data_IF_874937983288
#
_entry.id   IF_874937983288
#
_cell.length_a   1.000
_cell.length_b   1.000
_cell.length_c   1.000
_cell.angle_alpha   90.00
_cell.angle_beta   90.00
_cell.angle_gamma   90.00
#
_symmetry.space_group_name_H-M   'P 1'
#
loop_
_entity.id
_entity.type
_entity.pdbx_description
1 polymer ?
#
# COMPACT_ATOMS: atom_id res chain seq x y z
N UNK A 1 -39.92 -38.03 13.31
CA UNK A 1 -39.20 -37.97 12.46
C UNK A 1 -38.44 -36.67 11.68
N UNK A 2 -37.03 -37.36 12.02
CA UNK A 2 -35.99 -36.17 11.65
C UNK A 2 -35.85 -35.92 10.08
N UNK A 3 -36.74 -34.81 9.55
CA UNK A 3 -36.47 -34.11 8.42
C UNK A 3 -34.85 -33.27 8.58
N UNK A 4 -34.40 -34.65 8.04
CA UNK A 4 -32.87 -34.37 7.29
C UNK A 4 -32.61 -33.56 6.14
N UNK A 5 -31.97 -32.59 6.00
CA UNK A 5 -31.54 -31.23 5.33
C UNK A 5 -31.83 -32.52 3.75
N UNK A 6 -32.55 -31.83 3.11
CA UNK A 6 -33.21 -32.26 1.78
C UNK A 6 -31.68 -31.60 0.94
N UNK A 7 -30.80 -32.18 0.22
CA UNK A 7 -29.46 -32.40 -0.51
C UNK A 7 -29.33 -31.25 -1.41
N UNK A 8 -30.69 -31.10 -1.85
CA UNK A 8 -30.68 -29.27 -2.80
C UNK A 8 -30.65 -28.66 -1.60
N UNK A 9 -31.36 -28.29 -0.54
CA UNK A 9 -31.14 -27.42 0.39
C UNK A 9 -29.65 -27.26 0.74
N UNK A 10 -28.66 -28.34 1.07
CA UNK A 10 -27.48 -28.36 1.38
C UNK A 10 -26.73 -27.44 0.28
N UNK A 11 -26.98 -28.11 -1.10
CA UNK A 11 -26.24 -27.87 -2.51
C UNK A 11 -26.77 -25.93 -2.66
N UNK A 12 -28.33 -25.43 -2.23
CA UNK A 12 -28.46 -24.59 -2.11
C UNK A 12 -28.11 -23.30 -1.22
N UNK A 13 -27.49 -23.85 -0.23
CA UNK A 13 -26.77 -23.36 1.24
C UNK A 13 -25.11 -22.83 0.33
N UNK A 14 -24.86 -24.00 -0.12
CA UNK A 14 -23.06 -23.93 -0.49
C UNK A 14 -22.70 -23.10 -1.78
N UNK A 15 -23.68 -23.23 -2.78
CA UNK A 15 -23.54 -22.73 -3.49
C UNK A 15 -23.89 -20.86 -3.42
N UNK A 16 -24.67 -20.47 -2.64
CA UNK A 16 -24.91 -18.98 -2.21
C UNK A 16 -23.50 -18.55 -0.65
N UNK A 17 -23.05 -19.45 -0.19
CA UNK A 17 -21.63 -19.26 0.45
C UNK A 17 -20.68 -18.84 -0.50
N UNK A 18 -20.33 -20.40 -1.13
CA UNK A 18 -19.42 -19.69 -2.41
C UNK A 18 -19.46 -18.39 -2.96
N UNK A 19 -20.67 -18.22 -3.40
CA UNK A 19 -20.61 -17.12 -4.39
C UNK A 19 -20.30 -15.29 -3.47
N UNK A 20 -20.88 -15.59 -2.43
CA UNK A 20 -20.42 -14.86 -1.22
C UNK A 20 -18.94 -14.70 -1.12
N UNK A 21 -18.51 -15.55 -0.62
CA UNK A 21 -16.83 -15.66 0.03
C UNK A 21 -16.02 -15.63 -1.69
N UNK A 22 -16.62 -15.78 -2.79
CA UNK A 22 -15.38 -15.37 -3.52
C UNK A 22 -15.52 -14.11 -4.15
N UNK A 23 -16.73 -13.49 -4.07
CA UNK A 23 -17.02 -11.47 -4.05
C UNK A 23 -16.33 -11.43 -2.90
N UNK A 24 -16.10 -11.10 -1.59
CA UNK A 24 -15.83 -11.60 -0.47
C UNK A 24 -14.38 -11.06 -0.51
N UNK A 25 -13.77 -12.68 -1.11
CA UNK A 25 -12.33 -12.34 -1.55
C UNK A 25 -11.83 -11.54 -2.56
N UNK A 26 -12.27 -11.74 -3.49
CA UNK A 26 -11.73 -10.35 -4.11
C UNK A 26 -11.78 -9.00 -3.87
N UNK A 27 -12.69 -8.80 -3.19
CA UNK A 27 -13.02 -7.34 -2.47
C UNK A 27 -12.07 -7.43 -1.52
N UNK A 28 -11.52 -7.88 -0.60
CA UNK A 28 -10.50 -7.77 0.55
C UNK A 28 -9.30 -7.58 -0.40
N UNK A 29 -8.92 -8.51 -1.30
CA UNK A 29 -7.40 -8.80 -2.15
C UNK A 29 -7.63 -6.64 -2.88
N UNK A 30 -8.34 -6.53 -3.35
CA UNK A 30 -8.36 -5.15 -3.89
C UNK A 30 -8.15 -3.74 -2.90
N UNK A 31 -8.90 -4.17 -1.48
CA UNK A 31 -8.55 -3.20 -0.25
C UNK A 31 -7.42 -3.37 0.33
N UNK A 32 -6.80 -4.68 0.70
CA UNK A 32 -5.19 -4.86 0.75
C UNK A 32 -4.01 -4.29 0.01
N UNK A 33 -4.29 -3.94 -1.53
CA UNK A 33 -3.65 -3.44 -2.80
C UNK A 33 -3.57 -1.67 -2.35
N UNK A 34 -5.06 -1.26 -1.96
CA UNK A 34 -5.44 -0.02 -1.82
C UNK A 34 -4.60 0.26 -0.31
N UNK A 35 -4.54 0.24 0.71
CA UNK A 35 -3.78 -0.25 1.98
C UNK A 35 -2.27 0.59 1.82
N UNK A 36 -1.79 -1.06 1.07
CA UNK A 36 -0.22 -1.22 1.28
C UNK A 36 0.30 0.56 -0.22
N UNK A 37 -0.60 0.55 -0.79
CA UNK A 37 -0.15 1.58 -1.93
C UNK A 37 -0.04 3.34 -0.56
N UNK A 38 -1.57 3.56 -0.13
CA UNK A 38 -1.45 4.53 0.83
C UNK A 38 -0.30 4.41 2.20
N UNK A 39 -0.08 3.66 2.47
CA UNK A 39 1.30 3.22 3.15
C UNK A 39 2.42 3.62 3.02
N UNK A 40 2.81 3.08 1.52
CA UNK A 40 4.04 3.22 0.71
C UNK A 40 4.02 4.73 0.51
N UNK A 41 2.76 5.63 0.74
CA UNK A 41 2.87 7.25 0.20
C UNK A 41 3.24 7.56 1.74
N UNK A 42 2.94 7.40 2.45
CA UNK A 42 2.97 8.04 3.35
C UNK A 42 4.20 7.66 4.12
N UNK A 43 4.76 6.82 3.58
CA UNK A 43 6.18 6.40 3.98
C UNK A 43 7.83 7.32 2.99
N UNK A 44 6.87 7.72 1.90
CA UNK A 44 7.67 8.38 0.69
C UNK A 44 7.59 9.82 1.43
N UNK A 45 6.76 10.50 1.77
CA UNK A 45 6.15 11.89 2.03
C UNK A 45 6.93 11.82 3.30
N UNK A 46 7.41 11.16 4.66
CA UNK A 46 7.92 11.54 5.83
C UNK A 46 9.60 11.04 5.20
N UNK A 47 10.08 10.55 4.42
CA UNK A 47 11.35 10.11 3.78
C UNK A 47 12.07 11.34 3.06
N UNK A 48 10.81 12.26 2.17
CA UNK A 48 10.99 13.19 1.70
C UNK A 48 11.10 14.58 2.37
N UNK A 49 10.43 14.22 3.40
CA UNK A 49 10.30 15.91 4.75
C UNK A 49 11.90 16.13 5.24
N UNK A 50 12.07 14.20 5.64
CA UNK A 50 13.90 14.60 6.32
C UNK A 50 14.72 14.52 5.40
N UNK A 51 14.49 14.75 4.50
CA UNK A 51 16.05 15.00 3.37
C UNK A 51 15.92 16.59 2.97
N UNK A 52 14.17 16.86 2.83
CA UNK A 52 14.47 18.14 2.62
C UNK A 52 14.55 18.82 4.33
N UNK A 53 14.97 18.34 5.61
CA UNK A 53 15.59 18.81 6.74
C UNK A 53 17.14 18.71 6.62
N UNK A 54 17.15 17.40 5.76
CA UNK A 54 18.82 17.62 6.17
C UNK A 54 19.49 18.73 5.23
N UNK A 55 18.77 18.78 3.98
CA UNK A 55 19.32 20.02 3.01
C UNK A 55 19.17 21.19 3.82
N UNK A 56 18.26 21.31 4.25
CA UNK A 56 18.02 22.78 5.26
C UNK A 56 19.15 22.38 6.14
N UNK A 57 19.63 21.82 6.63
CA UNK A 57 20.73 21.63 7.68
C UNK A 57 22.08 21.48 7.00
N UNK A 58 22.38 22.10 5.69
CA UNK A 58 23.48 21.74 4.87
C UNK A 58 23.96 20.04 5.09
N UNK A 59 23.40 19.17 5.49
CA UNK A 59 23.46 18.03 5.66
C UNK A 59 23.11 16.96 4.00
N UNK A 60 24.38 16.10 3.86
CA UNK A 60 23.86 15.52 2.17
C UNK A 60 22.49 15.20 2.23
N UNK A 61 22.11 14.59 1.00
CA UNK A 61 20.61 13.92 1.04
C UNK A 61 21.52 12.23 0.80
N UNK A 62 20.73 11.59 1.23
CA UNK A 62 20.75 9.82 1.07
C UNK A 62 19.78 10.02 -0.55
N UNK A 63 21.31 9.05 -1.14
CA UNK A 63 20.59 8.10 -2.76
C UNK A 63 19.42 6.99 -2.03
N UNK A 64 18.99 6.33 -1.12
CA UNK A 64 18.06 5.11 -0.26
C UNK A 64 18.23 4.99 0.85
N UNK A 65 16.75 4.72 1.15
CA UNK A 65 16.18 3.90 2.52
C UNK A 65 15.54 2.84 2.11
N UNK A 66 15.79 1.99 3.50
CA UNK A 66 14.99 0.45 3.29
C UNK A 66 13.88 0.97 4.59
N UNK A 67 12.35 0.68 4.15
CA UNK A 67 11.92 0.87 5.36
C UNK A 67 10.37 -0.14 5.04
N UNK A 68 10.62 -1.47 6.09
CA UNK A 68 9.38 -2.00 5.85
C UNK A 68 9.89 -3.31 4.76
N UNK A 69 11.04 -3.51 4.44
CA UNK A 69 11.48 -4.03 3.56
C UNK A 69 11.24 -3.71 1.83
N UNK A 70 11.34 -2.21 1.65
CA UNK A 70 10.95 -1.59 0.59
C UNK A 70 11.76 -0.52 0.40
N UNK A 71 12.82 -0.62 -0.77
CA UNK A 71 13.41 -0.19 -1.23
C UNK A 71 12.95 1.29 -1.71
N UNK A 72 13.24 2.84 -1.04
CA UNK A 72 13.08 3.91 -1.45
C UNK A 72 14.28 4.92 -2.33
N UNK A 73 14.37 5.10 -3.50
CA UNK A 73 15.19 5.57 -4.01
C UNK A 73 15.10 7.24 -3.90
N UNK A 74 16.08 8.23 -3.63
CA UNK A 74 15.61 9.35 -2.99
C UNK A 74 16.76 10.56 -4.28
N UNK A 75 16.01 11.38 -4.85
CA UNK A 75 16.73 12.16 -5.71
C UNK A 75 16.58 13.47 -4.94
N UNK A 76 17.62 14.17 -4.56
CA UNK A 76 17.60 15.50 -4.06
C UNK A 76 17.83 16.72 -5.36
N UNK A 77 17.56 17.71 -5.28
CA UNK A 77 17.71 18.94 -5.57
C UNK A 77 17.40 20.32 -5.89
N UNK A 78 18.15 20.74 -5.60
CA UNK A 78 18.07 22.24 -4.86
C UNK A 78 16.53 23.02 -3.93
N UNK A 79 16.07 22.60 -5.06
CA UNK A 79 14.25 22.98 -4.69
C UNK A 79 13.33 21.49 -4.62
N UNK A 80 14.28 20.41 -4.79
CA UNK A 80 12.96 19.49 -4.85
C UNK A 80 13.61 17.98 -4.55
N UNK A 81 12.82 17.14 -3.67
CA UNK A 81 12.91 15.44 -3.48
C UNK A 81 12.13 14.77 -3.91
N UNK A 82 12.58 13.72 -4.38
CA UNK A 82 11.54 12.86 -5.59
C UNK A 82 12.08 11.36 -4.57
N UNK A 83 11.38 11.06 -4.01
CA UNK A 83 10.92 9.84 -3.32
C UNK A 83 10.20 8.80 -4.47
N UNK A 84 11.33 7.97 -5.29
CA UNK A 84 10.66 6.54 -5.95
C UNK A 84 10.69 5.25 -5.00
N UNK A 85 9.53 4.46 -4.97
CA UNK A 85 9.15 3.76 -4.52
C UNK A 85 8.04 2.61 -5.27
N UNK A 86 7.87 1.18 -5.07
CA UNK A 86 7.37 0.22 -5.90
C UNK A 86 5.87 0.57 -6.92
N UNK A 87 5.20 1.32 -5.92
CA UNK A 87 4.15 1.49 -6.04
C UNK A 87 3.67 3.06 -6.65
N UNK A 88 4.53 3.61 -6.44
CA UNK A 88 4.94 5.36 -7.65
C UNK A 88 5.95 5.98 -6.84
N UNK A 89 5.94 7.18 -7.40
CA UNK A 89 6.95 8.41 -6.71
C UNK A 89 5.75 9.57 -6.09
N UNK A 90 6.89 10.03 -5.09
CA UNK A 90 6.27 11.61 -4.52
C UNK A 90 7.33 12.89 -4.75
N UNK A 91 6.91 13.35 -5.40
CA UNK A 91 7.63 14.62 -5.37
C UNK A 91 7.42 16.35 -4.31
N UNK A 92 8.34 16.34 -3.45
CA UNK A 92 8.39 17.47 -2.01
C UNK A 92 8.81 18.61 -3.01
N UNK A 93 8.29 20.08 -2.98
CA UNK A 93 8.74 20.89 -3.46
C UNK A 93 9.05 21.54 -2.18
N UNK A 94 10.53 22.28 -2.18
CA UNK A 94 11.52 22.77 -1.52
C UNK A 94 11.29 24.05 -1.97
N UNK A 95 10.75 24.95 -1.45
CA UNK A 95 10.97 26.41 -1.59
C UNK A 95 11.83 27.27 -1.05
#
# INVERSE_FOLDING_TARGET
MNKGMSLMSLLLALSIFSGLFLIFNRWTTEQRKSAVRIFQEFQAIQIAENQAQRQFLGLSCENSVEQNGIQFAIQCSHHQVNIRYPQGEFLLKTE
#
